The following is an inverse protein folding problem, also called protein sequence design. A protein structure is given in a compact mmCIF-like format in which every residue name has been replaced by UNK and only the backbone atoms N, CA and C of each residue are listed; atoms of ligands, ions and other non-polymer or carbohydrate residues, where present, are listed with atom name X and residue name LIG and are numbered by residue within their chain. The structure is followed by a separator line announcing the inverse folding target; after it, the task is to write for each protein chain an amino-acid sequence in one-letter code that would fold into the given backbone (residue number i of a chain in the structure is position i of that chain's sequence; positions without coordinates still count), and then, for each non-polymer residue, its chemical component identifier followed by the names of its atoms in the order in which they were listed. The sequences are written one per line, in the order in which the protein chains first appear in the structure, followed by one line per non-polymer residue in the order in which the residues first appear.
data_IF_019636296284
#
_entry.id   IF_019636296284
#
_cell.length_a   1.000
_cell.length_b   1.000
_cell.length_c   1.000
_cell.angle_alpha   90.00
_cell.angle_beta   90.00
_cell.angle_gamma   90.00
#
_symmetry.space_group_name_H-M   'P 1'
#
loop_
_entity.id
_entity.type
_entity.pdbx_description
1 polymer ?
#
# COMPACT_ATOMS: atom_id res chain seq x y z
N UNK A 1 17.23 -18.33 -0.55
CA UNK A 1 17.28 -19.92 -0.36
C UNK A 1 16.21 -20.27 -1.90
N UNK A 2 17.04 -20.69 -3.37
CA UNK A 2 16.22 -21.16 -4.21
C UNK A 2 16.14 -22.38 -3.90
N UNK A 3 14.83 -22.84 -4.36
CA UNK A 3 14.27 -24.57 -4.06
C UNK A 3 14.69 -25.10 -5.54
N UNK A 4 15.60 -25.91 -5.71
CA UNK A 4 16.02 -27.02 -6.85
C UNK A 4 15.63 -28.17 -6.67
N UNK A 5 15.62 -29.45 -7.35
CA UNK A 5 15.50 -30.77 -7.63
C UNK A 5 16.11 -31.52 -6.26
N UNK A 6 17.55 -31.60 -5.64
CA UNK A 6 17.49 -32.04 -4.68
C UNK A 6 17.53 -31.19 -2.71
N UNK A 7 17.17 -30.50 -3.09
CA UNK A 7 16.85 -29.50 -2.23
C UNK A 7 15.32 -30.44 -1.55
N UNK A 8 14.73 -30.23 -2.61
CA UNK A 8 13.48 -30.87 -2.59
C UNK A 8 13.31 -32.57 -2.64
N UNK A 9 13.90 -32.95 -2.75
CA UNK A 9 13.97 -34.47 -2.94
C UNK A 9 14.87 -35.02 -1.33
N UNK A 10 15.49 -34.16 -0.88
CA UNK A 10 16.34 -34.53 0.37
C UNK A 10 15.13 -34.10 1.79
N UNK A 11 14.37 -33.52 1.18
CA UNK A 11 13.49 -33.05 2.53
C UNK A 11 13.50 -31.83 3.02
N UNK A 12 13.90 -30.79 1.99
CA UNK A 12 14.34 -29.04 2.44
C UNK A 12 12.85 -28.30 1.80
N UNK A 13 12.60 -28.35 3.06
CA UNK A 13 11.31 -27.08 2.53
C UNK A 13 11.77 -25.49 2.81
N UNK A 14 11.09 -24.73 2.71
CA UNK A 14 10.52 -23.72 3.12
C UNK A 14 9.94 -23.61 4.62
N UNK A 15 10.47 -22.99 5.65
CA UNK A 15 9.97 -22.86 7.00
C UNK A 15 8.62 -22.00 6.50
N UNK A 16 7.45 -22.68 6.67
CA UNK A 16 5.68 -22.36 6.83
C UNK A 16 5.48 -22.23 7.40
N UNK A 17 6.08 -22.44 8.74
CA UNK A 17 5.72 -21.63 10.33
C UNK A 17 6.52 -20.13 10.55
N UNK A 18 7.55 -19.84 9.86
CA UNK A 18 7.93 -18.72 9.79
C UNK A 18 7.15 -17.81 8.74
N UNK A 19 6.75 -18.69 7.83
CA UNK A 19 6.42 -17.74 6.39
C UNK A 19 4.93 -17.31 7.29
N UNK A 20 4.25 -18.13 8.08
CA UNK A 20 3.01 -17.88 8.16
C UNK A 20 3.20 -16.44 9.85
N UNK A 21 4.59 -16.64 10.19
CA UNK A 21 5.00 -15.20 11.28
C UNK A 21 5.61 -14.06 10.29
N UNK A 22 5.71 -14.16 9.43
CA UNK A 22 6.05 -12.96 8.06
C UNK A 22 5.14 -12.22 8.20
N UNK A 23 4.75 -10.62 8.48
CA UNK A 23 4.47 -9.79 8.74
C UNK A 23 4.19 -9.38 7.30
N UNK A 24 3.33 -9.58 6.71
CA UNK A 24 2.49 -9.39 5.22
C UNK A 24 2.51 -7.81 5.56
N UNK A 25 3.17 -6.90 4.46
CA UNK A 25 3.18 -5.35 4.72
C UNK A 25 3.37 -4.71 6.05
N UNK A 26 4.89 -4.64 5.89
CA UNK A 26 5.58 -3.84 7.17
C UNK A 26 4.87 -2.78 7.10
N UNK A 27 4.17 -2.33 8.46
CA UNK A 27 3.88 -0.69 9.28
C UNK A 27 4.53 0.26 8.42
N UNK A 28 6.27 0.26 8.37
CA UNK A 28 7.09 1.13 7.91
C UNK A 28 7.09 1.26 6.33
N UNK A 29 7.06 0.32 5.77
CA UNK A 29 6.23 0.40 4.36
C UNK A 29 5.29 1.05 4.20
N UNK A 30 4.34 0.35 4.81
CA UNK A 30 2.92 1.22 4.92
C UNK A 30 3.05 2.67 4.98
N UNK A 31 3.63 3.21 5.62
CA UNK A 31 3.79 4.64 6.44
C UNK A 31 4.73 5.30 5.14
N UNK A 32 5.81 4.62 4.60
CA UNK A 32 6.74 5.48 3.31
C UNK A 32 5.48 5.54 1.91
N UNK A 33 4.89 4.28 2.18
CA UNK A 33 3.85 4.04 0.54
C UNK A 33 2.52 5.99 0.94
N UNK A 34 2.63 6.34 2.34
CA UNK A 34 1.70 7.24 2.88
C UNK A 34 2.26 8.60 2.50
N UNK A 35 3.67 8.42 2.92
CA UNK A 35 4.39 9.11 2.54
C UNK A 35 4.45 10.27 1.22
N UNK A 36 4.77 8.89 0.57
CA UNK A 36 4.71 9.01 -0.89
C UNK A 36 3.77 9.36 -1.63
N UNK A 37 2.57 9.18 -0.93
CA UNK A 37 1.35 9.42 -1.39
C UNK A 37 1.10 10.93 -1.37
N UNK A 38 1.58 11.48 -0.50
CA UNK A 38 1.59 12.91 -0.04
C UNK A 38 2.62 14.19 -0.58
N UNK A 39 3.61 13.79 -0.58
CA UNK A 39 4.76 14.28 -0.82
C UNK A 39 5.34 14.14 -2.62
N UNK A 40 4.63 13.09 -3.04
CA UNK A 40 5.20 13.25 -4.73
C UNK A 40 3.99 13.68 -5.64
N UNK A 41 4.22 14.05 -6.79
CA UNK A 41 3.57 14.68 -7.45
C UNK A 41 3.07 13.66 -9.14
N UNK A 42 1.83 13.91 -9.30
CA UNK A 42 0.97 13.38 -10.78
C UNK A 42 1.13 11.77 -10.53
N UNK A 43 1.19 11.22 -11.49
CA UNK A 43 1.21 9.82 -11.62
C UNK A 43 1.67 8.92 -10.70
N UNK A 44 3.19 9.18 -10.06
CA UNK A 44 3.41 8.50 -8.81
C UNK A 44 2.52 8.76 -7.74
N UNK A 45 2.13 9.80 -7.23
CA UNK A 45 1.06 9.91 -5.90
C UNK A 45 -0.09 9.25 -6.76
N UNK A 46 -0.66 8.93 -7.69
CA UNK A 46 -2.14 8.18 -8.21
C UNK A 46 -1.30 6.15 -7.89
N UNK A 47 -0.01 6.44 -8.53
CA UNK A 47 0.12 4.61 -7.92
C UNK A 47 0.54 4.14 -6.72
N UNK A 48 0.82 5.62 -5.77
CA UNK A 48 0.95 4.83 -4.08
C UNK A 48 -0.77 5.00 -3.80
N UNK A 49 -1.76 5.57 -4.18
CA UNK A 49 -3.17 5.34 -4.20
C UNK A 49 -3.34 3.87 -4.38
N UNK A 50 -3.16 3.60 -4.92
CA UNK A 50 -3.28 2.11 -5.94
C UNK A 50 -3.17 1.43 -5.34
N UNK A 51 -1.33 1.04 -5.07
CA UNK A 51 -1.00 0.51 -3.92
C UNK A 51 -1.34 0.29 -2.82
N UNK A 52 -1.75 1.34 -1.90
CA UNK A 52 -2.30 1.37 -0.68
C UNK A 52 -3.89 0.52 -0.38
N UNK A 53 -4.64 0.55 -1.86
CA UNK A 53 -6.07 0.12 -1.95
C UNK A 53 -5.46 -1.28 -2.10
N UNK A 54 -4.74 -1.88 -2.95
CA UNK A 54 -4.31 -3.40 -3.07
C UNK A 54 -3.77 -3.62 -2.17
N UNK A 55 -2.94 -3.58 -1.22
CA UNK A 55 -2.45 -4.53 0.24
C UNK A 55 -3.29 -4.14 1.21
N UNK A 56 -4.44 -3.32 1.66
CA UNK A 56 -5.81 -3.57 2.00
C UNK A 56 -6.59 -4.25 2.06
N UNK A 57 -6.08 -4.81 0.38
CA UNK A 57 -7.52 -5.86 -0.29
C UNK A 57 -8.75 -5.10 -0.49
N UNK A 58 -8.82 -3.89 -1.04
CA UNK A 58 -9.95 -2.94 -0.91
C UNK A 58 -9.59 -2.67 -2.66
N UNK A 59 -8.83 -2.61 -3.32
CA UNK A 59 -8.52 -3.24 -5.03
C UNK A 59 -8.33 -4.40 -5.39
N UNK A 60 -8.54 -5.30 -6.81
CA UNK A 60 -8.27 -6.28 -6.60
C UNK A 60 -6.93 -5.93 -7.72
N UNK A 61 -6.51 -5.02 -7.70
CA UNK A 61 -5.30 -4.79 -8.12
C UNK A 61 -4.56 -3.22 -7.91
N UNK A 62 -3.16 -3.45 -7.66
CA UNK A 62 -2.96 -1.68 -7.94
C UNK A 62 -3.29 -1.20 -9.27
N UNK A 63 -3.71 -1.16 -10.09
CA UNK A 63 -4.23 -0.33 -10.99
C UNK A 63 -6.23 -0.51 -11.32
N UNK A 64 -6.50 -0.66 -10.27
CA UNK A 64 -7.83 -1.37 -9.94
C UNK A 64 -8.89 -0.10 -10.95
N UNK A 65 -9.41 -0.22 -12.27
CA UNK A 65 -10.09 0.41 -12.71
C UNK A 65 -11.43 0.95 -12.43
N UNK A 66 -12.32 0.37 -11.13
CA UNK A 66 -12.88 0.70 -10.00
C UNK A 66 -12.58 1.86 -9.29
N UNK A 67 -11.52 1.90 -9.06
CA UNK A 67 -11.19 2.86 -7.85
C UNK A 67 -10.16 4.22 -8.78
N UNK A 68 -10.39 3.83 -10.07
CA UNK A 68 -9.48 4.93 -11.01
C UNK A 68 -9.77 6.59 -10.70
N UNK A 69 -11.50 6.54 -10.16
CA UNK A 69 -11.74 7.71 -10.19
C UNK A 69 -11.01 8.53 -8.86
N UNK A 70 -11.36 7.87 -7.96
CA UNK A 70 -10.36 8.69 -6.60
C UNK A 70 -8.64 8.32 -6.60
N UNK A 71 -8.41 7.51 -7.62
CA UNK A 71 -6.57 7.81 -7.27
C UNK A 71 -6.26 8.71 -8.17
N UNK A 72 -6.79 8.91 -9.29
CA UNK A 72 -6.85 10.54 -10.22
C UNK A 72 -6.53 11.47 -9.37
N UNK A 73 -6.92 11.65 -8.53
CA UNK A 73 -7.43 13.08 -7.51
C UNK A 73 -6.40 13.14 -7.08
N UNK A 74 -5.10 12.51 -6.60
CA UNK A 74 -4.26 12.72 -6.52
C UNK A 74 -2.81 13.33 -7.66
N UNK A 75 -3.48 13.11 -8.47
CA UNK A 75 -3.19 14.24 -9.65
C UNK A 75 -2.83 15.58 -9.54
N UNK A 76 -3.94 16.15 -8.65
CA UNK A 76 -4.17 17.38 -8.74
C UNK A 76 -2.42 18.09 -7.72
N UNK A 77 -2.45 19.20 -8.26
CA UNK A 77 -1.29 19.96 -7.65
C UNK A 77 -1.68 21.04 -6.00
N UNK A 78 -3.47 20.78 -5.94
CA UNK A 78 -4.07 21.84 -4.80
C UNK A 78 -3.74 20.62 -3.77
N UNK A 79 -3.30 21.57 -2.50
CA UNK A 79 -3.21 21.02 -1.46
C UNK A 79 -4.53 20.38 -0.73
N UNK A 80 -5.62 21.04 -0.96
CA UNK A 80 -6.72 21.26 0.16
C UNK A 80 -7.60 19.58 -1.13
N UNK A 81 -7.82 20.04 -2.17
CA UNK A 81 -8.20 18.75 -3.15
C UNK A 81 -7.51 16.89 -2.92
N UNK A 82 -6.31 17.15 -2.35
CA UNK A 82 -5.08 16.21 -2.18
C UNK A 82 -5.28 15.95 -1.13
N UNK A 83 -5.59 16.61 0.24
CA UNK A 83 -6.36 16.67 1.34
C UNK A 83 -7.72 15.88 1.68
N UNK A 84 -8.45 16.34 0.72
CA UNK A 84 -9.97 15.55 0.55
C UNK A 84 -9.75 13.97 0.16
N UNK A 85 -8.73 14.37 -1.10
CA UNK A 85 -8.57 12.49 -1.52
C UNK A 85 -7.85 11.78 -0.55
N UNK A 86 -7.39 12.11 0.14
CA UNK A 86 -6.65 11.16 1.11
C UNK A 86 -7.40 10.96 2.68
N UNK A 87 -8.40 11.84 2.74
CA UNK A 87 -9.29 11.76 4.07
C UNK A 87 -10.37 10.59 3.17
N UNK A 88 -10.87 10.68 2.00
CA UNK A 88 -11.58 9.91 1.15
C UNK A 88 -11.18 8.32 0.94
N UNK A 89 -9.57 8.45 0.52
CA UNK A 89 -8.65 7.36 0.61
C UNK A 89 -8.84 6.28 1.90
N UNK A 90 -8.36 7.07 3.60
CA UNK A 90 -8.44 6.85 4.25
C UNK A 90 -9.83 6.38 4.91
N UNK A 91 -10.90 6.59 4.47
CA UNK A 91 -12.41 5.44 4.77
C UNK A 91 -12.32 4.72 3.78
N UNK A 92 -11.70 4.54 2.67
CA UNK A 92 -12.18 3.15 1.67
C UNK A 92 -10.94 1.93 2.34
N UNK A 93 -10.08 2.68 3.25
CA UNK A 93 -9.24 1.73 3.93
C UNK A 93 -9.40 0.93 5.28
N UNK A 94 -11.18 2.11 5.71
CA UNK A 94 -11.10 1.70 7.39
C UNK A 94 -10.21 1.92 8.22
N UNK A 95 -9.35 2.75 7.80
CA UNK A 95 -7.88 4.26 8.60
C UNK A 95 -8.50 4.98 9.15
N UNK A 96 -8.31 5.88 9.96
CA UNK A 96 -8.30 6.72 10.72
C UNK A 96 -7.84 8.20 10.25
N UNK A 97 -7.70 8.79 9.18
CA UNK A 97 -7.18 9.99 8.65
C UNK A 97 -5.83 10.61 9.54
N UNK A 98 -6.44 10.89 11.14
CA UNK A 98 -5.67 11.90 11.56
C UNK A 98 -4.56 10.94 12.36
N UNK A 99 -5.25 9.82 12.51
CA UNK A 99 -3.87 8.70 12.98
C UNK A 99 -2.81 8.68 12.29
N UNK A 100 -3.60 8.37 10.97
CA UNK A 100 -2.21 7.94 10.12
C UNK A 100 -1.50 9.49 9.46
N UNK A 101 -1.85 10.77 9.56
CA UNK A 101 -1.19 11.44 9.80
C UNK A 101 -0.17 11.62 10.87
N UNK A 102 -0.57 11.64 12.14
CA UNK A 102 0.21 11.95 13.11
C UNK A 102 1.46 10.26 12.85
N UNK A 103 0.97 9.21 12.51
CA UNK A 103 2.36 8.54 12.30
C UNK A 103 3.60 8.96 11.31
N UNK A 104 2.77 8.89 9.95
CA UNK A 104 3.76 9.85 9.20
C UNK A 104 4.62 10.61 9.23
N UNK A 105 4.29 11.48 10.47
CA UNK A 105 4.37 12.82 10.49
C UNK A 105 5.53 12.76 11.85
N UNK A 106 5.73 11.46 12.34
CA UNK A 106 6.76 11.35 13.40
C UNK A 106 8.31 10.58 12.58
#
# INVERSE_FOLDING_TARGET
MTMDYDKWHDGIGYDLELLQQATLHPPEILDELFRGLLVRRGEIATNFAGMLAFVHSKADSAFDWNHRPLFLKFKSDGRAERRKAFDELCVMLELDAAAVLTRISA
#
